data_IF_783642177525
#
_entry.id   IF_783642177525
#
_cell.length_a   1.000
_cell.length_b   1.000
_cell.length_c   1.000
_cell.angle_alpha   90.00
_cell.angle_beta   90.00
_cell.angle_gamma   90.00
#
_symmetry.space_group_name_H-M   'P 1'
#
loop_
_entity.id
_entity.type
_entity.pdbx_description
1 polymer ?
#
# COMPACT_ATOMS: atom_id res chain seq x y z
N UNK A 1 -28.89 -68.58 50.11
CA UNK A 1 -30.47 -68.57 49.24
C UNK A 1 -30.37 -67.72 47.69
N UNK A 2 -29.89 -68.60 46.44
CA UNK A 2 -28.92 -68.01 45.87
C UNK A 2 -29.64 -67.53 44.60
N UNK A 3 -30.03 -66.49 44.21
CA UNK A 3 -30.84 -66.33 42.82
C UNK A 3 -30.07 -65.73 41.88
N UNK A 4 -29.82 -66.56 40.91
CA UNK A 4 -29.00 -66.22 39.43
C UNK A 4 -30.24 -65.28 39.10
N UNK A 5 -29.54 -64.47 38.51
CA UNK A 5 -30.45 -63.51 36.81
C UNK A 5 -29.18 -63.63 35.76
N UNK A 6 -29.68 -64.24 34.52
CA UNK A 6 -29.57 -64.39 33.41
C UNK A 6 -29.36 -62.99 32.68
N UNK A 7 -28.39 -62.70 32.12
CA UNK A 7 -28.84 -60.95 31.62
C UNK A 7 -28.92 -61.70 30.01
N UNK A 8 -29.67 -61.79 29.04
CA UNK A 8 -29.26 -61.54 27.70
C UNK A 8 -28.86 -60.25 26.81
N UNK A 9 -27.63 -60.38 26.38
CA UNK A 9 -27.26 -59.67 25.58
C UNK A 9 -27.42 -59.63 24.35
N UNK A 10 -27.92 -58.50 24.02
CA UNK A 10 -28.94 -58.07 22.51
C UNK A 10 -27.31 -57.32 22.13
N UNK A 11 -27.44 -57.39 20.44
CA UNK A 11 -26.45 -56.61 20.07
C UNK A 11 -26.72 -55.77 19.43
N UNK A 12 -26.30 -54.44 19.92
CA UNK A 12 -26.98 -53.40 18.76
C UNK A 12 -26.01 -52.76 17.72
N UNK A 13 -26.83 -53.31 16.28
CA UNK A 13 -25.86 -52.89 15.38
C UNK A 13 -26.16 -51.30 14.85
N UNK A 14 -24.69 -50.55 15.36
CA UNK A 14 -24.58 -49.47 15.06
C UNK A 14 -24.41 -49.22 13.31
N UNK A 15 -25.30 -48.33 12.57
CA UNK A 15 -25.16 -48.35 10.76
C UNK A 15 -24.45 -46.85 11.21
N UNK A 16 -22.90 -47.07 11.20
CA UNK A 16 -22.55 -45.82 10.87
C UNK A 16 -22.62 -45.55 10.02
N UNK A 17 -23.44 -43.65 9.55
CA UNK A 17 -23.78 -42.77 8.18
C UNK A 17 -22.28 -41.87 8.63
N UNK A 18 -21.66 -42.11 7.12
CA UNK A 18 -20.90 -41.57 6.91
C UNK A 18 -21.19 -39.97 5.78
N UNK A 19 -21.05 -39.69 6.66
CA UNK A 19 -21.82 -37.93 6.27
C UNK A 19 -20.08 -37.25 5.76
N UNK A 20 -20.37 -37.20 4.35
CA UNK A 20 -18.77 -37.06 3.72
C UNK A 20 -19.26 -35.26 3.77
N UNK A 21 -18.07 -34.23 4.16
CA UNK A 21 -18.68 -32.97 4.72
C UNK A 21 -18.31 -32.50 3.01
N UNK A 22 -19.44 -31.84 2.43
CA UNK A 22 -19.30 -31.04 1.30
C UNK A 22 -18.35 -30.04 1.59
N UNK A 23 -16.84 -30.06 1.51
CA UNK A 23 -15.98 -28.71 0.81
C UNK A 23 -16.42 -27.63 0.18
N UNK A 24 -17.16 -27.09 0.97
CA UNK A 24 -17.06 -25.76 0.26
C UNK A 24 -15.74 -25.23 -0.33
N UNK A 25 -15.48 -25.46 -1.50
CA UNK A 25 -14.84 -24.69 -2.10
C UNK A 25 -14.92 -23.71 -2.25
N UNK A 26 -14.04 -22.57 -1.02
CA UNK A 26 -14.03 -21.18 -0.79
C UNK A 26 -13.18 -21.03 -2.15
N UNK A 27 -13.95 -19.93 -3.37
CA UNK A 27 -12.76 -19.39 -4.37
C UNK A 27 -12.13 -18.55 -3.57
N UNK A 28 -10.77 -18.66 -4.31
CA UNK A 28 -9.80 -17.95 -3.91
C UNK A 28 -9.74 -16.72 -4.41
N UNK A 29 -10.26 -15.61 -3.22
CA UNK A 29 -10.56 -14.64 -2.90
C UNK A 29 -8.78 -13.98 -3.31
N UNK A 30 -8.69 -13.46 -4.69
CA UNK A 30 -7.46 -12.81 -5.32
C UNK A 30 -6.71 -12.66 -4.03
N UNK A 31 -5.91 -12.98 -3.13
CA UNK A 31 -5.06 -12.44 -2.29
C UNK A 31 -4.23 -11.59 -2.95
N UNK A 32 -3.77 -10.24 -2.81
CA UNK A 32 -3.02 -9.22 -3.88
C UNK A 32 -1.90 -10.00 -3.73
N UNK A 33 -1.49 -10.54 -4.70
CA UNK A 33 0.57 -11.24 -5.22
C UNK A 33 1.03 -10.21 -4.68
N UNK A 34 1.92 -10.39 -3.83
CA UNK A 34 2.88 -9.50 -3.33
C UNK A 34 3.70 -9.33 -4.34
N UNK A 35 4.06 -8.64 -5.13
CA UNK A 35 4.94 -8.69 -5.99
C UNK A 35 6.59 -8.28 -5.08
N UNK A 36 7.54 -9.51 -5.50
CA UNK A 36 8.64 -9.73 -5.02
C UNK A 36 9.87 -8.33 -4.71
N UNK A 37 10.31 -8.23 -3.65
CA UNK A 37 11.50 -7.53 -3.50
C UNK A 37 12.76 -7.78 -4.14
N UNK A 38 12.93 -6.63 -4.97
CA UNK A 38 13.95 -7.42 -6.25
C UNK A 38 15.18 -6.66 -5.61
N UNK A 39 16.45 -7.72 -5.69
CA UNK A 39 18.18 -6.79 -5.29
C UNK A 39 18.53 -5.39 -5.74
N UNK A 40 19.06 -5.00 -4.78
CA UNK A 40 19.57 -3.34 -5.19
C UNK A 40 20.02 -3.53 -6.57
N UNK A 41 19.50 -2.29 -7.42
CA UNK A 41 19.75 -2.16 -9.31
C UNK A 41 19.06 -3.00 -9.77
N UNK A 42 17.97 -3.74 -9.60
CA UNK A 42 17.34 -4.78 -10.03
C UNK A 42 15.29 -4.22 -10.16
N UNK A 43 14.48 -4.45 -11.03
CA UNK A 43 13.14 -3.79 -11.10
C UNK A 43 12.62 -5.11 -10.97
N UNK A 44 11.40 -4.92 -10.45
CA UNK A 44 9.99 -6.66 -10.95
C UNK A 44 9.79 -6.41 -12.63
N UNK A 45 9.54 -6.97 -12.96
CA UNK A 45 8.69 -7.09 -14.31
C UNK A 45 8.38 -7.82 -14.56
N UNK A 46 6.27 -7.59 -14.26
CA UNK A 46 5.61 -8.06 -13.95
C UNK A 46 5.00 -8.83 -15.53
N UNK A 47 5.65 -8.42 -16.11
CA UNK A 47 5.11 -9.86 -17.54
C UNK A 47 5.86 -11.32 -17.59
N UNK A 48 7.29 -10.75 -17.02
CA UNK A 48 7.82 -12.00 -17.18
C UNK A 48 8.45 -13.00 -15.39
N UNK A 49 7.64 -12.13 -14.82
CA UNK A 49 7.67 -12.20 -13.02
C UNK A 49 9.10 -12.40 -12.63
N UNK A 50 10.10 -11.73 -13.41
CA UNK A 50 11.70 -11.98 -12.93
C UNK A 50 12.10 -10.56 -12.24
N UNK A 51 13.06 -10.44 -11.59
CA UNK A 51 13.52 -9.43 -11.46
C UNK A 51 14.16 -8.90 -12.25
N UNK A 52 15.06 -7.80 -12.76
CA UNK A 52 15.70 -7.21 -14.28
C UNK A 52 16.23 -6.10 -13.82
N UNK A 53 16.82 -5.81 -14.40
CA UNK A 53 18.38 -4.79 -14.16
C UNK A 53 17.01 -2.74 -14.59
N UNK A 54 17.07 -2.44 -13.51
CA UNK A 54 16.51 -0.76 -13.41
C UNK A 54 16.53 -0.70 -14.79
N UNK A 55 17.94 -0.56 -15.91
CA UNK A 55 17.39 0.12 -17.02
C UNK A 55 17.17 -0.64 -18.11
N UNK A 56 16.29 -1.76 -17.56
CA UNK A 56 15.89 -3.05 -18.62
C UNK A 56 14.77 -2.11 -19.43
N UNK A 57 14.58 -1.99 -20.79
CA UNK A 57 13.84 -1.37 -21.70
C UNK A 57 12.38 -2.12 -21.69
N UNK A 58 12.40 -3.24 -20.99
CA UNK A 58 11.35 -4.27 -20.97
C UNK A 58 10.34 -3.76 -19.91
N UNK A 59 10.56 -3.03 -18.97
CA UNK A 59 9.60 -2.68 -18.15
C UNK A 59 9.15 -1.06 -17.96
N UNK A 60 7.90 -1.13 -18.20
CA UNK A 60 6.87 0.18 -18.66
C UNK A 60 7.65 1.27 -17.63
N UNK A 61 7.11 2.15 -17.86
CA UNK A 61 7.49 3.53 -16.54
C UNK A 61 6.55 3.42 -15.64
N UNK A 62 5.27 2.86 -15.75
CA UNK A 62 4.39 2.79 -14.89
C UNK A 62 4.84 1.90 -13.89
N UNK A 63 5.23 0.88 -14.65
CA UNK A 63 5.56 -0.47 -13.32
C UNK A 63 7.01 -0.21 -12.66
N UNK A 64 7.61 0.75 -13.08
CA UNK A 64 9.15 1.45 -12.27
C UNK A 64 8.39 2.50 -11.26
N UNK A 65 7.78 2.99 -11.52
CA UNK A 65 6.98 3.89 -10.55
C UNK A 65 6.46 3.39 -9.77
N UNK A 66 5.89 2.31 -10.13
CA UNK A 66 5.10 1.19 -8.84
C UNK A 66 5.88 0.75 -7.62
N UNK A 67 7.01 0.29 -8.65
CA UNK A 67 8.06 -0.50 -7.56
C UNK A 67 8.50 0.60 -7.01
N UNK A 68 8.79 1.64 -7.19
CA UNK A 68 9.53 2.58 -6.96
C UNK A 68 8.79 3.12 -5.41
N UNK A 69 8.09 3.33 -5.70
CA UNK A 69 7.00 3.27 -4.09
C UNK A 69 6.69 2.36 -3.10
N UNK A 70 6.84 1.39 -3.81
CA UNK A 70 7.56 0.02 -2.30
C UNK A 70 8.43 0.09 -2.56
N UNK A 71 9.45 0.48 -3.00
CA UNK A 71 11.02 0.71 -2.45
C UNK A 71 11.00 1.63 -1.36
N UNK A 72 10.34 3.08 -1.58
CA UNK A 72 10.16 4.00 -0.65
C UNK A 72 9.21 3.79 0.33
N UNK A 73 8.34 2.68 0.44
CA UNK A 73 7.73 2.18 1.74
C UNK A 73 8.56 1.26 2.51
N UNK A 74 9.34 0.22 1.94
CA UNK A 74 10.18 -0.47 2.53
C UNK A 74 11.34 0.37 3.21
N UNK A 75 11.66 1.75 2.93
CA UNK A 75 12.60 2.69 3.23
C UNK A 75 13.72 2.50 2.50
N UNK A 76 13.70 2.07 1.51
CA UNK A 76 14.72 2.14 0.46
C UNK A 76 15.01 3.31 -0.85
N UNK A 77 14.71 4.75 0.23
CA UNK A 77 14.17 5.75 -0.79
C UNK A 77 15.35 6.28 -1.69
N UNK A 78 16.43 5.88 -1.52
CA UNK A 78 17.79 6.66 -2.44
C UNK A 78 17.38 5.22 -3.59
N UNK A 79 17.05 4.15 -3.49
CA UNK A 79 16.82 3.08 -4.36
C UNK A 79 15.22 3.64 -5.09
N UNK A 80 14.58 4.31 -4.30
CA UNK A 80 13.47 4.62 -5.15
C UNK A 80 13.55 6.02 -6.17
N UNK A 81 14.69 6.52 -5.18
CA UNK A 81 14.85 7.92 -6.46
C UNK A 81 15.47 7.35 -7.30
N UNK A 82 16.42 6.62 -7.88
CA UNK A 82 17.72 5.83 -8.21
C UNK A 82 17.22 5.50 -9.49
N UNK A 83 15.61 4.70 -9.06
CA UNK A 83 14.86 3.69 -10.17
C UNK A 83 14.12 5.12 -10.88
N UNK A 84 13.46 6.28 -10.59
CA UNK A 84 12.43 7.07 -10.79
C UNK A 84 13.72 7.56 -11.80
N UNK A 85 14.74 7.97 -11.59
CA UNK A 85 15.55 8.44 -12.51
C UNK A 85 15.92 7.68 -13.97
N UNK A 86 15.25 6.55 -14.08
CA UNK A 86 15.56 5.87 -15.08
C UNK A 86 14.12 6.14 -15.99
N UNK A 87 13.61 6.79 -15.99
CA UNK A 87 11.63 7.21 -16.06
C UNK A 87 12.10 7.61 -17.61
N UNK A 88 11.41 7.56 -18.64
CA UNK A 88 11.33 8.45 -19.85
C UNK A 88 10.45 9.05 -19.85
N UNK A 89 9.50 9.15 -18.74
CA UNK A 89 8.61 10.45 -18.78
C UNK A 89 8.41 9.87 -17.23
N UNK A 90 9.70 11.36 -16.87
CA UNK A 90 9.95 11.29 -14.93
C UNK A 90 8.79 12.78 -14.43
N UNK A 91 8.42 12.94 -15.53
CA UNK A 91 7.31 14.18 -14.43
C UNK A 91 5.72 14.05 -14.67
N UNK A 92 5.27 12.56 -14.60
CA UNK A 92 3.78 12.25 -14.49
C UNK A 92 3.58 12.64 -12.71
N UNK A 93 2.74 13.12 -12.43
CA UNK A 93 2.10 13.26 -11.25
C UNK A 93 1.94 12.27 -10.06
N UNK A 94 2.00 11.26 -11.12
CA UNK A 94 2.41 10.15 -9.91
C UNK A 94 3.96 9.61 -9.68
N UNK A 95 5.26 9.67 -10.44
CA UNK A 95 6.07 9.56 -10.31
C UNK A 95 6.69 10.84 -9.43
N UNK A 96 6.20 12.19 -9.60
CA UNK A 96 6.37 12.79 -8.81
C UNK A 96 6.29 13.37 -7.25
N UNK A 97 4.77 12.55 -6.81
CA UNK A 97 4.73 12.95 -5.67
C UNK A 97 5.48 11.50 -5.34
N UNK A 98 5.84 10.13 -5.38
CA UNK A 98 6.66 8.80 -5.17
C UNK A 98 7.97 9.71 -4.54
N UNK A 99 8.11 10.63 -5.93
CA UNK A 99 10.18 11.51 -5.71
C UNK A 99 9.53 12.20 -4.59
N UNK A 100 8.16 12.93 -4.51
CA UNK A 100 8.39 13.87 -3.46
C UNK A 100 8.39 13.09 -2.14
N UNK A 101 7.88 11.98 -1.51
CA UNK A 101 8.04 10.80 -0.44
C UNK A 101 9.11 10.93 -0.24
N UNK A 102 9.88 10.06 -1.24
CA UNK A 102 11.27 9.60 -0.76
C UNK A 102 12.07 10.15 -0.45
N UNK A 103 11.93 11.44 -1.08
CA UNK A 103 12.75 12.76 -0.84
C UNK A 103 12.55 13.35 0.89
N UNK A 104 11.25 13.89 1.02
CA UNK A 104 11.16 13.60 1.91
C UNK A 104 11.10 13.09 3.42
N UNK A 105 10.83 11.50 3.14
CA UNK A 105 11.60 10.79 4.36
C UNK A 105 13.08 10.90 4.35
N UNK A 106 13.68 11.42 3.27
CA UNK A 106 15.34 11.29 3.65
C UNK A 106 16.16 12.63 4.10
N UNK A 107 14.78 13.48 5.22
CA UNK A 107 14.64 14.84 5.49
C UNK A 107 14.88 15.94 4.83
N UNK A 108 15.12 16.04 3.16
CA UNK A 108 14.78 16.95 2.75
C UNK A 108 13.66 17.38 2.33
N UNK A 109 12.49 18.38 3.33
CA UNK A 109 11.43 18.16 3.40
C UNK A 109 11.11 19.19 2.53
N UNK A 110 11.73 20.56 2.07
CA UNK A 110 11.32 21.53 1.56
C UNK A 110 11.31 20.47 -0.20
N UNK A 111 12.30 20.44 -0.60
CA UNK A 111 12.44 19.70 -1.83
C UNK A 111 11.58 19.20 -2.01
N UNK A 112 10.83 18.06 -1.00
CA UNK A 112 9.85 17.17 -1.24
C UNK A 112 8.20 17.79 -1.56
N UNK A 113 8.36 19.19 -0.92
CA UNK A 113 7.25 19.90 -0.82
C UNK A 113 7.80 20.18 -2.66
N UNK A 114 8.33 20.42 -3.14
CA UNK A 114 8.64 21.19 -4.41
C UNK A 114 8.24 19.86 -5.65
N UNK A 115 8.56 18.54 -5.20
CA UNK A 115 7.87 18.11 -6.11
C UNK A 115 6.01 17.90 -5.60
N UNK A 116 5.87 17.86 -4.97
CA UNK A 116 4.39 17.63 -4.71
C UNK A 116 3.71 18.11 -5.13
N UNK A 117 4.21 19.80 -4.90
CA UNK A 117 3.23 20.96 -5.82
C UNK A 117 3.21 21.02 -7.19
N UNK A 118 4.58 20.39 -7.97
CA UNK A 118 4.24 20.03 -9.02
C UNK A 118 3.50 18.75 -9.64
N UNK A 119 3.14 17.87 -9.11
CA UNK A 119 2.16 16.94 -9.26
C UNK A 119 1.00 17.28 -8.77
N UNK A 120 0.72 18.18 -7.92
CA UNK A 120 -1.03 18.90 -7.93
C UNK A 120 -1.47 19.48 -8.74
N UNK A 121 -0.37 20.12 -9.99
CA UNK A 121 -0.36 20.94 -10.53
C UNK A 121 -0.69 20.32 -11.85
N UNK A 122 -0.21 18.78 -11.93
CA UNK A 122 -0.05 17.66 -12.74
C UNK A 122 -1.49 17.35 -12.90
N UNK A 123 -1.93 16.98 -11.76
CA UNK A 123 -3.09 16.32 -10.86
C UNK A 123 -4.15 17.10 -9.99
N UNK A 124 -4.72 18.29 -9.76
CA UNK A 124 -5.50 18.82 -9.20
C UNK A 124 -6.55 17.81 -8.04
N UNK A 125 -6.69 17.02 -8.80
CA UNK A 125 -7.81 15.32 -8.27
C UNK A 125 -6.74 14.56 -7.68
N UNK A 126 -5.59 14.48 -7.49
CA UNK A 126 -4.76 13.20 -6.60
C UNK A 126 -5.15 13.05 -5.17
N UNK A 127 -5.14 12.78 -4.80
CA UNK A 127 -5.74 12.85 -3.68
C UNK A 127 -4.77 12.59 -2.26
N UNK A 128 -3.91 11.46 -2.59
CA UNK A 128 -2.60 11.02 -2.04
C UNK A 128 -1.65 12.08 -2.86
N UNK A 129 -1.50 12.77 -3.10
CA UNK A 129 -0.13 13.85 -2.87
C UNK A 129 -0.67 14.67 -2.48
N UNK A 130 -2.00 15.07 -1.89
CA UNK A 130 -2.81 16.13 -1.09
C UNK A 130 -2.37 16.09 0.26
N UNK A 131 -2.39 14.65 0.38
CA UNK A 131 -1.99 14.13 2.16
C UNK A 131 -0.74 14.16 2.13
N UNK A 132 0.07 13.96 1.26
CA UNK A 132 1.82 13.77 1.39
C UNK A 132 2.37 15.51 1.30
N UNK A 133 1.43 16.05 0.74
CA UNK A 133 1.99 17.53 0.79
C UNK A 133 1.72 17.94 2.05
N UNK A 134 0.36 18.13 2.91
CA UNK A 134 -0.57 18.13 4.23
C UNK A 134 0.63 17.24 4.87
N UNK A 135 0.95 16.03 5.40
CA UNK A 135 2.00 16.11 6.14
C UNK A 135 3.31 16.62 5.95
N UNK A 136 4.04 16.81 4.83
CA UNK A 136 5.37 17.76 4.82
C UNK A 136 4.85 19.56 5.11
N UNK A 137 3.93 19.93 5.12
CA UNK A 137 3.37 20.80 5.84
C UNK A 137 3.21 20.63 7.57
N UNK A 138 2.39 19.80 7.69
CA UNK A 138 2.73 19.58 9.16
C UNK A 138 4.40 19.51 9.89
N UNK A 139 5.75 18.74 9.00
CA UNK A 139 6.50 18.72 10.03
C UNK A 139 7.46 19.95 9.48
N UNK A 140 6.53 20.96 8.77
CA UNK A 140 7.13 22.09 8.98
C UNK A 140 6.47 23.44 9.61
N UNK A 141 5.43 22.93 10.54
CA UNK A 141 4.44 23.55 11.30
C UNK A 141 4.09 24.59 10.66
N UNK A 142 3.73 24.03 9.22
CA UNK A 142 2.58 25.06 8.63
C UNK A 142 1.17 24.41 8.95
N UNK A 143 0.74 24.23 9.83
CA UNK A 143 -0.83 22.98 9.71
C UNK A 143 -1.57 24.14 8.98
N UNK A 144 -2.07 25.13 8.66
CA UNK A 144 -2.71 26.34 7.80
C UNK A 144 -2.82 25.74 6.67
N UNK A 145 -1.75 25.95 6.49
CA UNK A 145 -1.46 24.93 4.77
C UNK A 145 -1.62 23.56 4.88
N UNK A 146 -1.39 22.64 6.09
CA UNK A 146 -2.06 21.32 5.70
C UNK A 146 -4.06 21.09 5.98
N UNK A 147 -4.12 22.12 6.58
CA UNK A 147 -5.28 22.56 6.45
C UNK A 147 -6.05 22.46 5.56
N UNK A 148 -5.29 23.17 4.39
CA UNK A 148 -6.41 23.66 3.21
C UNK A 148 -6.19 22.14 2.45
N UNK A 149 -5.30 21.54 2.83
CA UNK A 149 -5.12 20.09 1.78
C UNK A 149 -6.32 19.35 2.20
N UNK A 150 -6.19 19.62 3.34
CA UNK A 150 -7.22 18.34 4.13
C UNK A 150 -8.52 18.81 3.59
N UNK A 151 -9.07 19.46 3.62
CA UNK A 151 -10.53 20.43 2.64
C UNK A 151 -10.51 20.06 1.40
N UNK A 152 -9.49 20.14 0.24
CA UNK A 152 -9.05 19.86 -0.55
C UNK A 152 -9.79 18.36 -0.87
N UNK A 153 -9.09 17.45 -0.20
CA UNK A 153 -9.15 15.76 0.14
C UNK A 153 -10.70 15.35 0.61
N UNK A 154 -11.00 16.38 0.97
CA UNK A 154 -12.87 16.00 1.75
C UNK A 154 -13.54 16.63 0.17
N UNK A 155 -13.12 17.57 -1.05
CA UNK A 155 -13.96 17.64 -1.96
C UNK A 155 -13.70 16.75 -2.66
N UNK A 156 -12.09 15.91 -2.69
CA UNK A 156 -12.14 15.12 -3.71
C UNK A 156 -12.96 13.66 -3.63
N UNK A 157 -12.67 12.92 -2.01
CA UNK A 157 -13.30 11.76 -1.59
C UNK A 157 -13.99 11.59 -0.57
N UNK A 158 -14.58 12.79 -0.11
CA UNK A 158 -15.08 12.71 1.45
C UNK A 158 -14.42 12.71 2.52
N UNK A 159 -14.65 12.33 3.97
CA UNK A 159 -14.33 12.09 4.70
C UNK A 159 -13.59 10.64 5.23
N UNK A 160 -14.36 9.60 4.61
CA UNK A 160 -14.05 8.07 4.71
C UNK A 160 -12.93 8.01 3.85
N UNK A 161 -12.73 8.63 2.90
CA UNK A 161 -10.98 7.88 2.58
C UNK A 161 -9.66 7.62 3.47
N UNK A 162 -8.92 7.17 2.71
CA UNK A 162 -7.67 6.99 3.92
C UNK A 162 -6.82 8.13 4.11
N UNK A 163 -6.82 9.15 2.79
CA UNK A 163 -5.82 10.28 2.71
C UNK A 163 -6.57 11.29 3.25
N UNK A 164 -7.50 11.34 3.73
CA UNK A 164 -8.41 12.11 4.74
C UNK A 164 -8.50 11.79 6.00
N UNK A 165 -8.31 10.83 6.45
CA UNK A 165 -8.00 9.88 7.75
C UNK A 165 -6.68 10.62 8.67
N UNK A 166 -5.70 10.17 7.63
CA UNK A 166 -4.20 10.04 7.60
C UNK A 166 -3.61 11.40 8.08
N UNK A 167 -3.82 12.65 7.02
CA UNK A 167 -4.11 13.77 6.72
C UNK A 167 -4.44 14.48 8.33
N UNK A 168 -5.95 14.15 8.73
CA UNK A 168 -6.86 14.44 9.99
C UNK A 168 -5.64 14.51 11.12
N UNK A 169 -5.54 13.17 11.04
CA UNK A 169 -4.51 12.40 12.11
C UNK A 169 -3.27 13.18 12.64
N UNK A 170 -2.45 13.42 11.14
CA UNK A 170 -0.94 13.90 11.35
C UNK A 170 -1.41 15.54 11.99
N UNK A 171 -2.32 16.22 11.58
CA UNK A 171 -2.91 17.90 11.67
C UNK A 171 -3.24 17.85 13.59
N UNK A 172 -3.53 16.50 14.07
CA UNK A 172 -4.58 16.67 15.49
C UNK A 172 -3.32 16.47 16.41
N UNK A 173 -2.02 15.53 16.32
CA UNK A 173 -1.16 14.87 16.60
C UNK A 173 -0.27 16.01 17.06
N UNK A 174 0.03 17.08 15.63
CA UNK A 174 0.79 18.21 15.98
C UNK A 174 0.20 19.36 16.79
N UNK A 175 -0.81 18.90 16.65
CA UNK A 175 -1.54 20.10 18.01
C UNK A 175 -1.53 19.64 19.53
N UNK A 176 -1.09 18.14 19.26
CA UNK A 176 -0.29 18.15 21.28
C UNK A 176 0.97 18.06 21.43
N UNK A 177 1.68 18.67 20.61
CA UNK A 177 3.46 18.59 20.97
C UNK A 177 3.46 20.66 21.04
#
# INVERSE_FOLDING_TARGET
MTFRSVMFAAPLLMAAMLSSPLALAHGDEDEPVQKPNCPKGQVYDSKTQKCVTQTSSLVPDADRTDYAYRLAKDGRYEEALALLDTLKQPNTAKALNYRGYATRKLGRTDEGIGYYLQSVKLDPQYAQVREYLGEAYVIKGRVDLAQEQLQHIQKICGTGCEEYRDLAEAINDSSKT
#
